data_IF_348631929332
#
_entry.id   IF_348631929332
#
_cell.length_a   1.000
_cell.length_b   1.000
_cell.length_c   1.000
_cell.angle_alpha   90.00
_cell.angle_beta   90.00
_cell.angle_gamma   90.00
#
_symmetry.space_group_name_H-M   'P 1'
#
loop_
_entity.id
_entity.type
_entity.pdbx_description
1 polymer ?
#
# COMPACT_ATOMS: atom_id res chain seq x y z
N UNK A 1 18.45 -5.94 -2.46
CA UNK A 1 17.34 -6.16 -2.28
C UNK A 1 16.97 -6.81 -3.26
N UNK A 2 16.45 -8.04 -3.47
CA UNK A 2 16.32 -8.46 -4.72
C UNK A 2 15.04 -7.87 -5.78
N UNK A 3 14.98 -8.00 -7.09
CA UNK A 3 13.56 -7.50 -7.37
C UNK A 3 12.39 -7.80 -7.13
N UNK A 4 12.36 -9.08 -6.07
CA UNK A 4 11.13 -9.99 -5.80
C UNK A 4 10.48 -8.68 -4.58
N UNK A 5 10.77 -7.99 -4.24
CA UNK A 5 10.75 -7.13 -3.10
C UNK A 5 9.38 -5.79 -4.00
N UNK A 6 9.62 -5.58 -5.07
CA UNK A 6 8.84 -4.92 -5.86
C UNK A 6 7.68 -5.75 -6.65
N UNK A 7 8.06 -6.71 -6.58
CA UNK A 7 6.10 -7.21 -6.77
C UNK A 7 4.76 -7.17 -6.00
N UNK A 8 4.65 -6.43 -4.15
CA UNK A 8 3.58 -6.28 -3.91
C UNK A 8 3.33 -5.16 -4.82
N UNK A 9 4.30 -3.94 -4.78
CA UNK A 9 3.76 -2.59 -5.41
C UNK A 9 3.93 -3.10 -7.03
N UNK A 10 4.38 -3.48 -7.63
CA UNK A 10 4.14 -3.64 -9.31
C UNK A 10 2.54 -4.04 -9.59
N UNK A 11 2.16 -5.41 -8.11
CA UNK A 11 0.47 -5.86 -8.72
C UNK A 11 -0.30 -5.17 -8.13
N UNK A 12 0.45 -4.30 -6.85
CA UNK A 12 -1.01 -3.01 -6.86
C UNK A 12 -1.01 -1.95 -8.13
N UNK A 13 -0.15 -1.59 -8.61
CA UNK A 13 0.05 -0.80 -9.77
C UNK A 13 -0.83 -1.50 -10.72
N UNK A 14 -0.38 -2.48 -11.30
CA UNK A 14 -1.36 -3.60 -12.24
C UNK A 14 -2.47 -3.56 -11.75
N UNK A 15 -3.35 -3.84 -10.64
CA UNK A 15 -4.23 -4.03 -10.33
C UNK A 15 -5.03 -2.62 -10.46
N UNK A 16 -4.78 -1.37 -9.77
CA UNK A 16 -5.64 -0.07 -10.04
C UNK A 16 -5.42 0.14 -11.49
N UNK A 17 -4.57 -0.10 -12.40
CA UNK A 17 -4.60 0.08 -13.49
C UNK A 17 -5.64 -0.66 -14.58
N UNK A 18 -5.66 -1.90 -14.04
CA UNK A 18 -6.51 -2.75 -15.13
C UNK A 18 -7.98 -2.98 -14.32
N UNK A 19 -8.06 -3.06 -12.85
CA UNK A 19 -9.60 -3.46 -12.18
C UNK A 19 -10.29 -2.16 -12.54
N UNK A 20 -10.15 -1.17 -12.77
CA UNK A 20 -11.22 -0.32 -12.95
C UNK A 20 -11.98 -0.30 -14.73
N UNK A 21 -10.85 -0.82 -15.32
CA UNK A 21 -11.16 -1.20 -17.23
C UNK A 21 -11.63 -2.17 -17.09
N UNK A 22 -11.07 -3.39 -16.65
CA UNK A 22 -11.56 -4.51 -17.21
C UNK A 22 -12.90 -5.04 -15.72
N UNK A 23 -13.38 -4.88 -14.78
CA UNK A 23 -14.10 -5.40 -13.75
C UNK A 23 -14.59 -4.23 -13.28
N UNK A 24 -15.05 -3.01 -13.62
CA UNK A 24 -15.80 -2.29 -12.86
C UNK A 24 -16.48 -2.25 -11.79
N UNK A 25 -17.25 -2.77 -11.83
CA UNK A 25 -18.48 -3.09 -10.19
C UNK A 25 -18.13 -3.93 -9.59
N UNK A 26 -17.01 -4.87 -9.58
CA UNK A 26 -16.18 -5.99 -8.95
C UNK A 26 -15.28 -4.96 -8.19
N UNK A 27 -14.56 -4.33 -9.06
CA UNK A 27 -13.46 -3.42 -8.62
C UNK A 27 -14.01 -2.19 -7.47
N UNK A 28 -14.85 -1.88 -7.50
CA UNK A 28 -15.62 -0.76 -6.64
C UNK A 28 -15.70 -1.14 -5.17
N UNK A 29 -16.30 -2.25 -5.61
CA UNK A 29 -16.69 -3.15 -4.08
C UNK A 29 -15.60 -3.98 -3.59
N UNK A 30 -14.60 -4.46 -4.31
CA UNK A 30 -13.47 -5.17 -3.38
C UNK A 30 -12.42 -4.41 -3.52
N UNK A 31 -12.17 -3.04 -4.21
CA UNK A 31 -10.73 -2.55 -3.99
C UNK A 31 -10.30 -2.49 -2.56
N UNK A 32 -10.65 -2.20 -1.77
CA UNK A 32 -10.07 -2.29 -0.09
C UNK A 32 -9.80 -3.76 0.34
N UNK A 33 -10.36 -4.82 0.03
CA UNK A 33 -9.65 -5.85 -0.25
C UNK A 33 -8.46 -6.54 -1.09
N UNK A 34 -8.42 -5.64 -2.24
CA UNK A 34 -6.83 -6.20 -3.06
C UNK A 34 -6.15 -5.42 -2.72
N UNK A 35 -6.09 -4.20 -2.31
CA UNK A 35 -5.21 -3.37 -1.82
C UNK A 35 -4.80 -3.65 -0.45
N UNK A 36 -5.63 -4.04 0.38
CA UNK A 36 -5.27 -4.80 1.67
C UNK A 36 -4.58 -5.84 1.81
N UNK A 37 -5.25 -6.95 0.07
CA UNK A 37 -4.26 -7.98 0.15
C UNK A 37 -2.40 -7.70 -0.35
N UNK A 38 -2.55 -6.90 -1.19
CA UNK A 38 -0.76 -6.49 -1.83
C UNK A 38 -0.02 -5.74 -0.32
N UNK A 39 -0.84 -5.32 0.42
CA UNK A 39 -0.35 -4.64 1.52
C UNK A 39 0.59 -5.33 2.19
N UNK A 40 -0.91 -6.55 2.82
CA UNK A 40 -0.25 -7.61 3.69
C UNK A 40 1.14 -8.42 2.76
N UNK A 41 1.07 -8.89 1.62
CA UNK A 41 2.04 -9.18 0.48
C UNK A 41 3.90 -8.49 0.86
N UNK A 42 3.54 -7.37 1.38
CA UNK A 42 4.27 -6.27 1.62
C UNK A 42 5.07 -6.45 3.15
N UNK A 43 4.12 -6.16 3.70
CA UNK A 43 4.06 -6.24 4.76
C UNK A 43 4.41 -7.65 5.83
N UNK A 44 3.62 -8.98 5.41
CA UNK A 44 3.85 -9.87 5.94
C UNK A 44 5.16 -10.22 5.86
N UNK A 45 6.04 -10.13 4.71
CA UNK A 45 7.66 -11.01 4.65
C UNK A 45 8.60 -10.10 5.26
N UNK A 46 8.53 -8.26 5.33
CA UNK A 46 8.96 -7.49 6.31
C UNK A 46 8.93 -8.22 7.97
N UNK A 47 8.09 -8.36 7.70
CA UNK A 47 7.85 -8.87 9.38
C UNK A 47 8.50 -10.23 9.47
N UNK A 48 8.51 -11.47 8.64
CA UNK A 48 8.89 -12.24 8.88
C UNK A 48 10.47 -12.42 8.56
N UNK A 49 11.06 -11.14 7.91
CA UNK A 49 12.77 -11.23 7.63
C UNK A 49 13.15 -10.13 8.60
N UNK A 50 12.61 -9.47 8.68
CA UNK A 50 13.03 -8.15 9.79
C UNK A 50 12.59 -8.21 10.96
N UNK A 51 11.71 -8.76 11.78
CA UNK A 51 11.20 -9.10 12.92
C UNK A 51 9.65 -8.02 12.79
N UNK A 52 9.02 -8.40 13.81
CA UNK A 52 7.63 -7.78 14.02
C UNK A 52 7.95 -6.28 14.70
N UNK A 53 8.50 -5.65 15.15
CA UNK A 53 8.57 -4.82 15.71
C UNK A 53 9.37 -3.50 14.83
N UNK A 54 10.26 -4.51 14.42
CA UNK A 54 11.34 -3.61 12.60
C UNK A 54 9.73 -3.11 11.76
N UNK A 55 9.05 -3.89 11.53
CA UNK A 55 7.89 -4.06 10.57
C UNK A 55 6.76 -2.86 10.69
N UNK A 56 6.35 -3.05 12.23
CA UNK A 56 5.48 -2.42 12.36
C UNK A 56 6.11 -0.75 12.68
N UNK A 57 6.91 -0.77 13.18
CA UNK A 57 7.98 0.73 13.55
C UNK A 57 7.85 1.21 11.81
N UNK A 58 8.36 0.46 10.72
CA UNK A 58 8.44 0.85 9.62
C UNK A 58 6.82 1.85 8.76
N UNK A 59 5.89 0.80 9.21
CA UNK A 59 4.23 0.50 9.05
C UNK A 59 4.03 2.47 9.20
N UNK A 60 4.09 2.43 10.73
CA UNK A 60 3.72 3.56 11.49
C UNK A 60 4.11 4.85 11.08
N UNK A 61 5.71 4.76 10.93
CA UNK A 61 6.40 5.89 10.57
C UNK A 61 5.64 5.98 8.66
N UNK A 62 5.48 5.29 8.02
CA UNK A 62 5.13 5.28 6.96
C UNK A 62 3.29 5.83 6.86
N UNK A 63 2.91 5.96 7.88
CA UNK A 63 1.67 6.37 7.93
C UNK A 63 1.69 7.62 9.10
N UNK A 64 2.50 7.43 10.00
CA UNK A 64 2.04 8.78 11.03
C UNK A 64 2.73 10.03 10.50
N UNK A 65 4.26 9.79 9.69
CA UNK A 65 5.06 10.62 9.50
C UNK A 65 4.99 11.20 7.89
N UNK A 66 4.74 10.18 6.59
CA UNK A 66 4.80 10.44 5.79
C UNK A 66 2.75 10.78 4.72
N UNK A 67 2.36 9.56 5.37
CA UNK A 67 0.80 9.92 4.78
C UNK A 67 0.14 11.08 5.57
N UNK A 68 0.13 11.03 7.08
CA UNK A 68 0.25 12.21 7.78
C UNK A 68 -0.12 13.78 7.23
N UNK A 69 1.81 13.65 7.00
CA UNK A 69 2.22 15.14 6.77
C UNK A 69 1.85 15.34 5.20
N UNK A 70 1.67 14.51 4.30
CA UNK A 70 1.26 14.49 2.64
C UNK A 70 -0.57 15.05 2.81
N UNK A 71 -1.19 14.96 3.76
CA UNK A 71 -2.80 15.14 3.71
C UNK A 71 -2.50 16.53 4.62
N UNK A 72 -1.79 16.87 5.52
CA UNK A 72 -1.60 18.30 6.34
C UNK A 72 -1.38 19.11 4.95
N UNK A 73 -0.05 19.08 3.99
CA UNK A 73 0.03 19.58 3.07
C UNK A 73 -1.05 19.94 2.36
N UNK A 74 -2.04 18.46 1.99
CA UNK A 74 -3.00 18.86 0.71
C UNK A 74 -4.11 19.74 1.60
N UNK A 75 -4.36 20.05 3.06
CA UNK A 75 -5.00 20.68 3.36
C UNK A 75 -4.63 22.34 3.41
N UNK A 76 -3.32 22.58 3.50
CA UNK A 76 -2.79 23.83 3.48
C UNK A 76 -2.49 24.09 2.14
N UNK A 77 -2.28 23.06 0.94
CA UNK A 77 -3.07 23.68 -0.38
C UNK A 77 -4.14 24.23 -0.92
N UNK A 78 -4.85 23.49 -0.55
CA UNK A 78 -6.44 23.41 -0.92
C UNK A 78 -7.28 24.00 -0.22
N UNK A 79 -7.02 24.27 1.05
CA UNK A 79 -7.63 25.53 1.95
C UNK A 79 -7.45 26.94 1.16
#
# INVERSE_FOLDING_TARGET
MSLWWALPFAGLLLSIATGPLLFHHVWEHHYGKITLFWAALAVVPLALAFGMASATEAVLHALLTEYTSFIILLFALFT
#
